data_IF_774600545127
#
_entry.id   IF_774600545127
#
_cell.length_a   1.000
_cell.length_b   1.000
_cell.length_c   1.000
_cell.angle_alpha   90.00
_cell.angle_beta   90.00
_cell.angle_gamma   90.00
#
_symmetry.space_group_name_H-M   'P 1'
#
loop_
_entity.id
_entity.type
_entity.pdbx_description
1 polymer ?
#
# COMPACT_ATOMS: atom_id res chain seq x y z
N UNK A 1 3.56 -2.52 -5.37
CA UNK A 1 2.25 -3.37 -5.11
C UNK A 1 0.62 -2.50 -5.90
N UNK A 2 0.11 -3.37 -4.99
CA UNK A 2 -1.27 -3.16 -4.69
C UNK A 2 -2.31 -3.02 -3.62
N UNK A 3 -2.99 -2.39 -3.46
CA UNK A 3 -3.37 -2.18 -1.95
C UNK A 3 -4.63 -3.44 -2.25
N UNK A 4 -4.47 -4.38 -1.26
CA UNK A 4 -5.41 -5.09 -1.21
C UNK A 4 -6.79 -4.88 -0.39
N UNK A 5 -6.15 -4.50 0.84
CA UNK A 5 -7.23 -4.37 1.89
C UNK A 5 -6.81 -3.12 2.95
N UNK A 6 -7.65 -2.32 3.57
CA UNK A 6 -7.19 -1.46 4.52
C UNK A 6 -7.69 -1.81 5.59
N UNK A 7 -7.50 -2.33 6.58
CA UNK A 7 -8.48 -2.67 7.78
C UNK A 7 -7.66 -1.69 8.93
N UNK A 8 -8.59 -1.19 9.98
CA UNK A 8 -8.42 -0.52 10.93
C UNK A 8 -6.96 0.63 10.64
N UNK A 9 -5.88 0.63 11.25
CA UNK A 9 -4.62 1.61 11.02
C UNK A 9 -3.85 0.88 10.29
N UNK A 10 -4.01 -0.09 9.30
CA UNK A 10 -2.95 -0.75 8.47
C UNK A 10 -3.24 -1.12 7.14
N UNK A 11 -2.78 -1.20 6.20
CA UNK A 11 -3.00 -1.41 5.18
C UNK A 11 -2.25 -3.20 4.61
N UNK A 12 -2.40 -3.70 3.68
CA UNK A 12 -2.43 -5.08 3.21
C UNK A 12 -2.24 -4.66 1.54
N UNK A 13 -0.49 -4.43 1.29
CA UNK A 13 0.05 -4.50 0.15
C UNK A 13 0.18 -5.85 -0.41
N UNK A 14 -0.37 -6.18 -1.72
CA UNK A 14 0.27 -7.34 -2.79
C UNK A 14 0.86 -7.05 -3.94
N UNK A 15 2.45 -7.70 -3.94
CA UNK A 15 3.06 -7.83 -4.81
C UNK A 15 2.86 -8.56 -6.24
N UNK A 16 3.11 -8.57 -7.23
CA UNK A 16 2.33 -8.71 -8.50
C UNK A 16 2.88 -10.00 -8.67
N UNK A 17 3.45 -11.29 -7.53
CA UNK A 17 3.77 -12.41 -7.62
C UNK A 17 3.16 -12.99 -6.13
N UNK A 18 2.07 -11.64 -5.64
CA UNK A 18 0.96 -12.53 -4.49
C UNK A 18 1.67 -12.15 -3.67
N UNK A 19 2.67 -12.03 -2.90
CA UNK A 19 3.38 -11.40 -1.73
C UNK A 19 2.24 -10.47 -1.32
N UNK A 20 2.28 -10.89 0.36
CA UNK A 20 1.07 -9.88 1.07
C UNK A 20 2.37 -9.10 2.17
N UNK A 21 2.09 -8.06 2.14
CA UNK A 21 2.78 -7.20 3.30
C UNK A 21 1.76 -6.28 4.09
N UNK A 22 1.63 -6.58 5.66
CA UNK A 22 1.18 -5.35 6.14
C UNK A 22 1.85 -3.86 6.47
N UNK A 23 1.75 -2.67 5.83
CA UNK A 23 2.07 -1.76 6.33
C UNK A 23 0.94 -0.85 6.81
N UNK A 24 1.61 0.13 7.88
CA UNK A 24 0.74 0.86 8.70
C UNK A 24 0.24 2.21 7.95
N UNK A 25 -0.83 2.60 7.99
CA UNK A 25 -1.13 3.93 6.90
C UNK A 25 -0.90 4.71 7.48
N UNK A 26 0.22 4.98 8.36
CA UNK A 26 0.75 6.06 8.43
C UNK A 26 1.88 6.40 7.41
N UNK A 27 2.73 5.18 7.31
CA UNK A 27 3.52 5.26 6.27
C UNK A 27 2.77 5.49 4.85
N UNK A 28 1.93 5.29 4.30
CA UNK A 28 1.01 5.41 3.43
C UNK A 28 0.73 6.94 3.00
N UNK A 29 0.33 7.66 1.81
CA UNK A 29 -0.21 8.88 1.51
C UNK A 29 -1.46 8.72 2.36
N UNK A 30 -2.20 9.65 2.66
CA UNK A 30 -3.74 10.19 3.73
C UNK A 30 -4.72 9.52 2.41
N UNK A 31 -4.28 9.27 1.18
CA UNK A 31 -5.91 9.82 -0.08
C UNK A 31 -5.70 8.07 -0.24
N UNK A 32 -4.88 7.38 0.35
CA UNK A 32 -4.83 6.07 -0.43
C UNK A 32 -6.09 5.14 -0.33
N UNK A 33 -6.76 4.29 -1.10
CA UNK A 33 -8.23 3.49 -0.99
C UNK A 33 -7.02 1.87 -1.97
N UNK A 34 -8.36 1.35 -1.66
CA UNK A 34 -8.09 -0.11 -2.22
C UNK A 34 -8.03 -0.10 -3.99
N UNK A 35 -7.24 -1.01 -4.40
CA UNK A 35 -7.38 -0.81 -5.10
C UNK A 35 -6.21 0.00 -6.14
N UNK A 36 -5.79 1.07 -5.27
CA UNK A 36 -4.55 2.29 -5.83
C UNK A 36 -2.91 0.98 -5.92
N UNK A 37 -2.45 1.58 -6.67
CA UNK A 37 -1.25 1.27 -6.87
C UNK A 37 -0.11 1.66 -6.35
N UNK A 38 0.73 1.26 -5.65
CA UNK A 38 2.04 1.78 -4.88
C UNK A 38 3.06 1.27 -5.39
N UNK A 39 3.96 1.98 -5.69
CA UNK A 39 5.64 2.13 -5.48
C UNK A 39 6.17 2.22 -4.15
N UNK A 40 7.04 1.73 -3.95
CA UNK A 40 8.44 2.09 -2.52
C UNK A 40 9.65 2.69 -3.78
N UNK A 41 9.53 3.91 -2.64
CA UNK A 41 10.85 4.82 -3.38
C UNK A 41 11.81 4.81 -2.21
N UNK A 42 12.82 4.16 -1.76
CA UNK A 42 13.92 3.96 -0.67
C UNK A 42 12.46 3.90 0.74
N UNK A 43 12.50 4.34 1.31
CA UNK A 43 11.44 4.88 2.31
C UNK A 43 10.23 5.38 1.74
N UNK A 44 10.20 5.97 1.20
CA UNK A 44 8.78 6.52 1.06
C UNK A 44 7.80 5.97 -0.07
N UNK A 45 6.67 5.88 0.30
CA UNK A 45 5.31 5.01 -0.14
C UNK A 45 4.76 6.19 -1.25
N UNK A 46 4.44 6.10 -2.55
CA UNK A 46 3.99 6.71 -3.20
C UNK A 46 2.67 6.50 -3.89
N UNK A 47 1.82 6.91 -4.60
CA UNK A 47 0.58 6.15 -4.90
C UNK A 47 0.74 6.46 -6.37
N UNK A 48 0.50 4.99 -7.68
CA UNK A 48 0.83 5.70 -9.04
C UNK A 48 -0.80 5.78 -9.44
N UNK A 49 -1.00 7.00 -10.01
CA UNK A 49 -1.97 7.21 -10.51
C UNK A 49 -2.23 8.04 -12.13
#
# INVERSE_FOLDING_TARGET
YTVKTIWGDYAVLVTDDGMENKVALALLPPEVFEGDRIVCDGMDYAIIR
#
